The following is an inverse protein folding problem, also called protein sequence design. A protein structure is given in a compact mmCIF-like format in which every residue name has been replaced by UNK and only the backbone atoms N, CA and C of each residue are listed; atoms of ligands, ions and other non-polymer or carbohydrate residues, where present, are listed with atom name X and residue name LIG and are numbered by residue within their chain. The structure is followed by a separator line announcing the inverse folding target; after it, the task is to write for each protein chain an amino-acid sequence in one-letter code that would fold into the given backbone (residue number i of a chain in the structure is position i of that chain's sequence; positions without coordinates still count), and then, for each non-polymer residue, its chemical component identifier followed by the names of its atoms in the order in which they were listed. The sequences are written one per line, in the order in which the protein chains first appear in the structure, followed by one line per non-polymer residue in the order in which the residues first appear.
data_IF_879997142029
#
_entry.id   IF_879997142029
#
_cell.length_a   1.000
_cell.length_b   1.000
_cell.length_c   1.000
_cell.angle_alpha   90.00
_cell.angle_beta   90.00
_cell.angle_gamma   90.00
#
_symmetry.space_group_name_H-M   'P 1'
#
loop_
_entity.id
_entity.type
_entity.pdbx_description
1 polymer ?
#
# COMPACT_ATOMS: atom_id res chain seq x y z
N UNK A 1 16.95 -78.75 -19.61
CA UNK A 1 17.43 -78.78 -18.00
C UNK A 1 18.57 -77.35 -17.58
N UNK A 2 18.28 -75.94 -16.46
CA UNK A 2 19.04 -74.80 -16.56
C UNK A 2 18.60 -74.72 -15.34
N UNK A 3 19.39 -74.35 -14.66
CA UNK A 3 19.25 -73.85 -13.25
C UNK A 3 18.61 -72.24 -12.92
N UNK A 4 17.37 -72.60 -11.93
CA UNK A 4 16.81 -71.44 -11.57
C UNK A 4 17.86 -70.72 -10.68
N UNK A 5 18.33 -69.46 -10.69
CA UNK A 5 18.46 -68.41 -9.88
C UNK A 5 17.79 -67.69 -8.84
N UNK A 6 18.10 -67.83 -7.11
CA UNK A 6 17.26 -67.47 -6.34
C UNK A 6 17.87 -65.89 -6.09
N UNK A 7 16.49 -64.86 -5.80
CA UNK A 7 17.17 -63.08 -5.70
C UNK A 7 16.67 -62.93 -4.06
N UNK A 8 17.98 -63.32 -3.31
CA UNK A 8 17.51 -63.09 -1.90
C UNK A 8 16.59 -61.90 -1.00
N UNK A 9 15.76 -61.53 -0.36
CA UNK A 9 15.45 -59.99 0.58
C UNK A 9 16.16 -59.91 0.75
N UNK A 10 17.07 -58.77 1.12
CA UNK A 10 17.93 -57.72 2.48
C UNK A 10 16.67 -56.99 2.99
N UNK A 11 16.05 -56.95 3.99
CA UNK A 11 15.56 -56.23 4.74
C UNK A 11 16.01 -55.15 5.33
N UNK A 12 16.19 -53.90 5.24
CA UNK A 12 17.05 -52.80 5.85
C UNK A 12 15.64 -52.08 6.52
N UNK A 13 16.37 -52.27 8.28
CA UNK A 13 15.47 -51.44 9.14
C UNK A 13 16.06 -50.14 9.32
N UNK A 14 15.37 -49.26 8.98
CA UNK A 14 15.88 -47.93 9.33
C UNK A 14 15.37 -47.22 10.50
N UNK A 15 15.32 -47.57 11.27
CA UNK A 15 15.22 -46.65 12.81
C UNK A 15 15.30 -45.47 12.87
N UNK A 16 14.22 -44.10 12.78
CA UNK A 16 14.34 -42.95 12.90
C UNK A 16 14.31 -42.63 14.44
N UNK A 17 15.51 -42.47 14.88
CA UNK A 17 15.56 -41.45 16.61
C UNK A 17 14.72 -39.61 15.96
N UNK A 18 13.86 -39.61 16.80
CA UNK A 18 13.27 -37.98 16.81
C UNK A 18 14.15 -37.45 17.67
N UNK A 19 14.81 -36.69 16.99
CA UNK A 19 15.83 -35.49 17.85
C UNK A 19 15.10 -34.10 17.66
N UNK A 20 14.85 -34.32 19.01
CA UNK A 20 13.75 -33.02 19.77
C UNK A 20 14.82 -31.61 18.98
N UNK A 21 14.21 -30.96 18.16
CA UNK A 21 14.97 -28.88 18.47
C UNK A 21 15.05 -28.37 19.50
N UNK A 22 16.30 -27.91 19.73
CA UNK A 22 16.11 -26.95 20.92
C UNK A 22 15.53 -25.62 20.88
N UNK A 23 14.87 -25.01 21.71
CA UNK A 23 14.26 -23.78 21.63
C UNK A 23 15.15 -22.39 21.17
N UNK A 24 14.41 -21.41 20.34
CA UNK A 24 14.98 -20.40 20.03
C UNK A 24 15.35 -19.59 20.80
N UNK A 25 16.41 -18.99 20.70
CA UNK A 25 16.43 -17.88 22.22
C UNK A 25 15.76 -16.78 21.56
N UNK A 26 14.65 -16.15 22.65
CA UNK A 26 14.18 -14.71 22.45
C UNK A 26 15.15 -13.64 21.92
N UNK A 27 14.29 -12.80 21.08
CA UNK A 27 15.03 -11.28 21.00
C UNK A 27 15.30 -10.33 22.07
N UNK A 28 15.84 -9.33 21.84
CA UNK A 28 16.31 -8.70 23.17
C UNK A 28 15.46 -7.02 23.27
N UNK A 29 15.16 -7.21 24.45
CA UNK A 29 14.25 -5.77 24.51
C UNK A 29 14.56 -4.29 24.03
N UNK A 30 14.12 -3.64 23.49
CA UNK A 30 14.37 -2.39 23.07
C UNK A 30 15.36 -1.61 24.04
N UNK A 31 15.61 -0.46 23.98
CA UNK A 31 16.10 0.30 24.82
C UNK A 31 15.06 1.58 25.37
N UNK A 32 15.21 1.67 26.52
CA UNK A 32 14.43 2.99 27.05
C UNK A 32 14.32 4.06 26.15
N UNK A 33 13.49 4.94 26.27
CA UNK A 33 13.23 5.92 25.39
C UNK A 33 14.11 6.94 26.54
N UNK A 34 14.68 7.94 25.92
CA UNK A 34 15.39 9.21 26.93
C UNK A 34 14.27 10.20 26.67
N UNK A 35 13.84 10.61 27.71
CA UNK A 35 12.76 11.60 27.66
C UNK A 35 13.57 13.22 27.80
N UNK A 36 13.61 14.24 26.92
CA UNK A 36 14.01 15.56 26.76
C UNK A 36 13.27 16.45 26.80
N UNK A 37 12.56 16.67 27.72
CA UNK A 37 11.28 18.01 28.03
C UNK A 37 12.46 19.66 28.10
N UNK A 38 12.16 20.25 27.15
CA UNK A 38 13.36 21.80 27.06
C UNK A 38 12.02 22.47 26.71
N UNK A 39 10.75 23.00 27.56
CA UNK A 39 10.31 24.47 27.42
C UNK A 39 11.22 25.58 27.73
N UNK A 40 11.11 26.45 27.08
CA UNK A 40 11.67 27.77 27.44
C UNK A 40 11.03 28.97 26.35
N UNK A 41 9.47 29.11 26.66
CA UNK A 41 8.93 29.87 25.99
C UNK A 41 9.44 31.62 26.34
N UNK A 42 10.01 32.85 25.46
CA UNK A 42 10.33 33.79 26.22
C UNK A 42 8.88 34.73 27.11
N UNK A 43 9.76 35.43 27.97
CA UNK A 43 8.35 36.28 28.84
C UNK A 43 8.29 37.96 27.89
N UNK A 44 7.14 38.75 27.59
CA UNK A 44 6.45 39.56 27.46
C UNK A 44 7.55 40.72 28.59
N UNK A 45 7.33 41.75 27.16
CA UNK A 45 7.90 43.11 27.78
C UNK A 45 6.72 43.43 28.38
N UNK A 46 6.85 44.88 29.22
CA UNK A 46 5.51 45.18 29.67
C UNK A 46 5.15 47.26 29.02
N UNK A 47 3.95 47.35 29.23
CA UNK A 47 3.70 48.49 28.54
C UNK A 47 3.38 49.87 29.61
N UNK A 48 4.97 50.39 29.49
CA UNK A 48 4.51 51.76 29.84
C UNK A 48 4.20 53.30 28.98
N UNK A 49 3.40 53.64 29.55
CA UNK A 49 2.94 54.91 28.72
C UNK A 49 3.90 56.20 29.29
N UNK A 50 4.15 56.98 28.55
CA UNK A 50 4.68 58.06 29.61
C UNK A 50 4.35 59.67 29.50
N UNK A 51 3.58 60.24 29.98
CA UNK A 51 2.11 60.89 29.67
C UNK A 51 2.63 62.28 29.18
N UNK A 52 2.16 62.70 28.05
CA UNK A 52 2.16 64.60 27.78
C UNK A 52 1.80 65.36 28.37
N UNK A 53 3.21 66.46 28.79
CA UNK A 53 2.55 67.59 29.42
C UNK A 53 2.78 68.99 28.90
N UNK A 54 1.92 69.43 28.77
CA UNK A 54 1.80 70.98 27.77
C UNK A 54 2.01 71.73 29.11
N UNK A 55 2.49 72.99 29.31
CA UNK A 55 2.15 74.64 30.27
C UNK A 55 1.03 75.15 29.17
N UNK A 56 0.55 75.98 29.45
CA UNK A 56 -0.28 76.68 29.24
C UNK A 56 0.47 78.39 28.71
N UNK A 57 -0.32 78.94 27.87
CA UNK A 57 0.39 80.43 27.45
C UNK A 57 -0.09 81.71 28.66
N UNK A 58 0.97 82.68 28.72
CA UNK A 58 0.61 84.28 29.47
C UNK A 58 0.48 85.51 28.45
N UNK A 59 -0.47 86.41 28.95
CA UNK A 59 0.11 87.09 27.76
C UNK A 59 0.20 88.97 28.85
N UNK A 60 0.15 89.92 28.39
CA UNK A 60 0.16 91.04 28.82
C UNK A 60 1.07 91.46 29.87
N UNK A 61 1.53 92.43 30.68
CA UNK A 61 1.47 94.21 30.01
C UNK A 61 2.74 95.41 30.53
N UNK A 62 2.22 96.05 29.74
CA UNK A 62 3.26 97.22 28.79
C UNK A 62 4.20 97.97 30.06
N UNK A 63 4.97 98.63 30.39
CA UNK A 63 5.54 99.58 30.59
C UNK A 63 5.92 100.08 32.31
N UNK A 64 6.94 100.29 32.46
CA UNK A 64 8.02 100.96 32.55
C UNK A 64 9.42 101.08 33.23
N UNK A 65 10.35 101.66 33.82
CA UNK A 65 11.05 102.43 32.81
C UNK A 65 12.82 102.51 32.92
N UNK A 66 13.31 103.60 32.14
CA UNK A 66 14.96 104.01 32.86
C UNK A 66 15.33 103.58 34.24
N UNK A 67 17.26 103.82 33.87
CA UNK A 67 18.00 104.41 32.54
C UNK A 67 19.62 103.45 33.23
N UNK A 68 20.18 102.88 32.12
CA UNK A 68 21.75 103.02 31.86
C UNK A 68 21.79 102.15 31.70
N UNK A 69 23.12 102.22 30.40
CA UNK A 69 23.98 101.33 29.96
C UNK A 69 24.28 99.63 30.45
N UNK A 70 23.87 98.82 29.69
CA UNK A 70 24.56 97.60 29.03
C UNK A 70 24.52 96.98 27.77
N UNK A 71 25.73 95.95 27.57
CA UNK A 71 25.52 95.45 25.79
C UNK A 71 24.25 95.31 25.15
N UNK A 72 24.33 95.66 23.99
CA UNK A 72 23.41 95.91 23.30
C UNK A 72 23.65 94.28 22.77
N UNK A 73 22.38 93.40 23.49
CA UNK A 73 22.23 91.88 22.71
C UNK A 73 21.07 91.74 21.93
N UNK A 74 21.87 91.86 20.92
CA UNK A 74 21.19 91.60 19.34
C UNK A 74 19.95 90.28 19.39
N UNK A 75 19.18 90.11 19.59
CA UNK A 75 18.52 88.66 19.46
C UNK A 75 17.86 88.67 18.08
N UNK A 76 18.98 87.52 17.28
CA UNK A 76 18.38 86.87 16.20
C UNK A 76 17.79 85.98 16.60
N UNK A 77 16.45 86.59 15.59
CA UNK A 77 15.37 85.14 15.94
C UNK A 77 15.54 84.78 14.28
N UNK A 78 16.02 83.10 14.28
CA UNK A 78 16.40 82.29 13.56
C UNK A 78 15.44 81.45 13.24
N UNK A 79 14.51 81.65 12.02
CA UNK A 79 13.45 80.87 12.04
C UNK A 79 13.65 79.31 11.83
N UNK A 80 13.01 78.26 12.56
CA UNK A 80 13.20 77.12 13.11
C UNK A 80 13.14 76.22 11.69
N UNK A 81 12.36 76.46 10.94
CA UNK A 81 12.47 76.07 9.53
C UNK A 81 13.51 76.62 8.66
N UNK A 82 13.98 76.86 9.13
CA UNK A 82 15.35 77.35 7.93
C UNK A 82 16.82 76.83 8.67
N UNK A 83 16.65 75.80 10.14
CA UNK A 83 17.63 75.73 10.87
C UNK A 83 18.34 73.73 10.38
N UNK A 84 18.65 73.87 9.56
CA UNK A 84 19.35 72.81 8.61
C UNK A 84 20.18 71.78 9.39
N UNK A 85 19.20 71.25 10.23
CA UNK A 85 19.80 70.19 11.26
C UNK A 85 20.35 68.90 10.05
N UNK A 86 21.77 69.04 9.73
CA UNK A 86 22.32 67.73 9.62
C UNK A 86 22.41 66.76 10.62
N UNK A 87 22.33 66.03 11.01
CA UNK A 87 22.32 64.75 12.02
C UNK A 87 24.10 65.54 12.17
N UNK A 88 24.51 65.00 13.47
CA UNK A 88 25.96 64.85 14.01
C UNK A 88 26.47 63.56 13.00
N UNK A 89 27.64 63.91 12.64
CA UNK A 89 28.16 63.01 11.65
C UNK A 89 28.21 61.23 12.11
N UNK A 90 28.16 60.97 13.31
CA UNK A 90 27.99 59.80 14.04
C UNK A 90 26.68 59.42 14.02
N UNK A 91 25.98 60.53 13.91
CA UNK A 91 24.25 59.65 13.69
C UNK A 91 23.95 59.72 12.15
N UNK A 92 24.52 60.89 11.11
CA UNK A 92 24.59 60.60 9.88
C UNK A 92 25.47 58.98 9.44
N UNK A 93 26.13 58.48 9.94
CA UNK A 93 27.25 57.25 9.58
C UNK A 93 26.28 55.97 9.95
N UNK A 94 25.87 56.62 11.57
CA UNK A 94 24.97 55.54 12.02
C UNK A 94 23.66 55.24 10.69
N UNK A 95 22.96 56.10 10.47
CA UNK A 95 21.65 56.29 9.29
C UNK A 95 21.58 55.74 8.29
N UNK A 96 23.01 55.87 7.64
CA UNK A 96 23.23 54.92 6.78
C UNK A 96 24.07 53.50 6.71
N UNK A 97 24.71 53.29 8.04
CA UNK A 97 25.05 51.91 8.23
C UNK A 97 23.79 51.45 8.20
N UNK A 98 22.40 51.52 9.49
CA UNK A 98 21.14 50.96 9.09
C UNK A 98 20.54 50.79 7.53
N UNK A 99 20.46 52.02 6.74
CA UNK A 99 20.15 51.77 5.83
C UNK A 99 20.91 50.99 4.85
N UNK A 100 22.36 50.83 5.09
CA UNK A 100 22.91 49.61 4.13
C UNK A 100 22.86 48.19 4.39
N UNK A 101 22.75 48.35 5.96
CA UNK A 101 22.62 46.95 6.14
C UNK A 101 21.10 46.21 6.01
N UNK A 102 20.33 47.50 6.07
CA UNK A 102 19.02 47.21 5.70
C UNK A 102 18.59 46.60 4.20
N UNK A 103 19.72 47.16 3.44
CA UNK A 103 19.50 46.56 1.84
C UNK A 103 20.09 45.81 1.70
N UNK A 104 21.06 45.18 2.62
CA UNK A 104 21.94 43.72 2.13
C UNK A 104 21.49 42.71 3.03
N UNK A 105 20.92 42.89 4.10
CA UNK A 105 20.47 41.84 4.64
C UNK A 105 19.06 41.24 4.49
N UNK A 106 18.02 41.87 3.18
CA UNK A 106 17.28 41.94 2.37
C UNK A 106 17.06 40.46 1.23
N UNK A 107 18.51 40.27 1.25
CA UNK A 107 18.68 38.77 0.04
C UNK A 107 19.67 37.62 0.76
N UNK A 108 18.67 37.26 1.70
CA UNK A 108 19.25 35.55 2.62
C UNK A 108 19.37 34.72 1.16
N UNK A 109 20.84 34.09 0.33
CA UNK A 109 20.17 33.60 -0.54
C UNK A 109 19.84 32.06 -0.40
N UNK A 110 19.20 31.45 0.61
CA UNK A 110 18.82 30.27 0.62
C UNK A 110 17.13 30.43 0.34
N UNK A 111 16.66 31.67 0.45
CA UNK A 111 15.47 31.73 0.20
C UNK A 111 15.28 31.51 -1.37
N UNK A 112 16.21 32.03 -2.37
CA UNK A 112 15.99 31.90 -4.04
C UNK A 112 16.17 30.03 -3.96
N UNK A 113 17.00 29.49 -3.46
CA UNK A 113 17.28 28.29 -3.68
C UNK A 113 16.23 27.34 -3.21
N UNK A 114 15.40 27.60 -1.74
CA UNK A 114 14.20 26.72 -1.60
C UNK A 114 13.09 27.01 -2.34
N UNK A 115 12.63 28.39 -2.75
CA UNK A 115 11.56 28.26 -4.32
C UNK A 115 12.25 27.32 -5.31
N UNK A 116 13.15 27.76 -5.82
CA UNK A 116 13.22 26.45 -6.89
C UNK A 116 13.46 25.21 -6.50
N UNK A 117 13.72 25.32 -5.28
CA UNK A 117 13.60 23.11 -5.17
C UNK A 117 12.21 23.01 -4.62
N UNK A 118 11.20 23.86 -4.45
CA UNK A 118 10.09 23.98 -4.36
C UNK A 118 9.28 23.70 -5.50
N UNK A 119 9.22 24.49 -5.92
CA UNK A 119 8.91 24.56 -7.57
C UNK A 119 9.31 23.63 -8.61
N UNK A 120 10.39 22.45 -8.35
CA UNK A 120 10.91 21.24 -9.14
C UNK A 120 10.18 20.18 -8.49
N UNK A 121 10.01 20.27 -7.08
CA UNK A 121 9.55 19.01 -6.40
C UNK A 121 8.19 19.33 -6.62
N UNK A 122 7.30 20.32 -7.34
CA UNK A 122 5.74 20.38 -7.57
C UNK A 122 5.55 20.25 -8.77
N UNK A 123 7.22 20.52 -9.99
CA UNK A 123 6.91 19.57 -11.23
C UNK A 123 7.10 18.94 -11.32
N UNK A 124 7.67 17.66 -10.88
CA UNK A 124 8.19 15.90 -10.37
C UNK A 124 6.42 15.79 -10.09
N UNK A 125 5.69 15.77 -9.33
CA UNK A 125 4.60 15.54 -8.29
C UNK A 125 3.75 15.66 -9.73
N UNK A 126 3.55 16.98 -10.57
CA UNK A 126 2.16 16.80 -11.04
C UNK A 126 2.78 16.10 -12.62
N UNK A 127 4.59 15.76 -13.01
CA UNK A 127 4.72 15.37 -13.88
C UNK A 127 4.54 13.77 -13.74
N UNK A 128 5.10 12.79 -12.33
CA UNK A 128 4.33 12.03 -11.60
C UNK A 128 2.47 11.66 -11.64
N UNK A 129 1.51 12.24 -11.52
CA UNK A 129 0.23 12.57 -11.58
C UNK A 129 -0.07 12.11 -12.54
N UNK A 130 0.59 12.67 -13.87
CA UNK A 130 0.33 12.62 -15.35
C UNK A 130 0.83 11.58 -15.78
N UNK A 131 1.93 10.86 -15.71
CA UNK A 131 2.42 9.50 -15.88
C UNK A 131 1.74 8.58 -15.83
N UNK A 132 1.07 8.56 -13.68
CA UNK A 132 0.43 7.24 -13.49
C UNK A 132 -1.09 7.63 -13.63
N UNK A 133 -1.43 8.65 -14.43
CA UNK A 133 -2.86 9.12 -14.88
C UNK A 133 -2.67 7.91 -16.44
N UNK A 134 -1.56 8.64 -17.19
CA UNK A 134 -1.45 7.23 -18.36
C UNK A 134 -1.28 6.01 -18.38
N UNK A 135 -0.78 5.78 -17.21
CA UNK A 135 -0.30 4.17 -16.91
C UNK A 135 -1.82 3.58 -16.82
N UNK A 136 -2.94 4.06 -15.82
CA UNK A 136 -3.59 3.33 -15.14
C UNK A 136 -4.80 3.88 -16.27
N UNK A 137 -4.89 4.78 -17.22
CA UNK A 137 -5.49 4.57 -18.31
C UNK A 137 -5.30 3.67 -19.68
N UNK A 138 -4.19 3.48 -19.66
CA UNK A 138 -3.74 2.84 -20.82
C UNK A 138 -3.70 0.66 -20.32
N UNK A 139 -2.90 0.95 -19.07
CA UNK A 139 -2.89 -0.71 -18.79
C UNK A 139 -4.28 -0.91 -18.22
N UNK A 140 -5.28 -0.39 -17.50
CA UNK A 140 -6.32 -0.47 -16.57
C UNK A 140 -6.52 -1.73 -16.32
N UNK A 141 -5.66 -1.70 -14.88
CA UNK A 141 -5.92 -2.87 -13.70
C UNK A 141 -6.71 -3.02 -13.60
N UNK A 142 -7.40 -4.06 -13.70
CA UNK A 142 -8.68 -5.70 -12.77
C UNK A 142 -8.46 -6.80 -12.54
N UNK A 143 -8.54 -7.68 -12.02
CA UNK A 143 -8.76 -8.79 -10.99
C UNK A 143 -9.09 -9.44 -12.31
N UNK A 144 -9.03 -10.88 -12.10
CA UNK A 144 -9.11 -11.81 -13.24
C UNK A 144 -10.38 -12.15 -12.22
N UNK A 145 -11.42 -12.92 -13.46
CA UNK A 145 -12.66 -13.07 -13.02
C UNK A 145 -12.59 -14.77 -13.54
N UNK A 146 -12.97 -15.39 -12.40
CA UNK A 146 -12.88 -17.22 -12.38
C UNK A 146 -14.60 -17.39 -12.88
N UNK A 147 -14.50 -18.48 -13.53
CA UNK A 147 -15.80 -19.59 -13.54
C UNK A 147 -15.68 -20.85 -13.74
N UNK A 148 -17.00 -21.50 -13.43
CA UNK A 148 -16.52 -22.93 -13.40
C UNK A 148 -17.08 -23.29 -14.55
N UNK A 149 -16.64 -23.94 -16.26
CA UNK A 149 -17.35 -23.83 -17.23
C UNK A 149 -17.95 -25.56 -17.30
N UNK A 150 -17.55 -26.01 -16.39
CA UNK A 150 -17.86 -28.07 -16.41
C UNK A 150 -17.14 -28.54 -15.35
N UNK A 151 -17.94 -29.50 -14.75
CA UNK A 151 -17.47 -30.52 -13.54
C UNK A 151 -18.02 -31.77 -13.80
N UNK A 152 -16.84 -33.02 -14.25
CA UNK A 152 -17.08 -34.55 -14.25
C UNK A 152 -16.45 -34.81 -12.83
N UNK A 153 -17.35 -35.75 -12.67
CA UNK A 153 -17.08 -36.77 -11.66
C UNK A 153 -16.44 -37.60 -11.90
N UNK A 154 -15.30 -38.37 -12.26
CA UNK A 154 -14.58 -39.16 -12.97
C UNK A 154 -14.22 -40.86 -11.63
N UNK A 155 -15.51 -41.71 -11.47
CA UNK A 155 -15.50 -42.89 -10.30
C UNK A 155 -14.77 -44.05 -11.49
N UNK A 156 -13.04 -43.78 -11.35
CA UNK A 156 -12.54 -44.88 -12.44
C UNK A 156 -12.18 -45.96 -11.86
N UNK A 157 -12.16 -47.50 -12.58
CA UNK A 157 -12.19 -48.44 -11.69
C UNK A 157 -10.70 -49.22 -11.99
N UNK A 158 -10.33 -48.15 -12.78
CA UNK A 158 -8.76 -48.35 -13.16
C UNK A 158 -7.65 -47.64 -12.25
N UNK A 159 -6.51 -48.38 -11.65
CA UNK A 159 -6.16 -49.78 -11.35
C UNK A 159 -5.98 -50.44 -10.17
N UNK A 160 -6.89 -51.20 -9.80
CA UNK A 160 -6.53 -52.17 -8.48
C UNK A 160 -5.65 -52.81 -8.80
N UNK A 161 -4.18 -52.80 -8.07
CA UNK A 161 -3.42 -53.67 -7.30
C UNK A 161 -4.10 -54.22 -6.50
N UNK A 162 -4.39 -55.29 -6.23
CA UNK A 162 -5.08 -56.62 -5.39
C UNK A 162 -5.23 -55.91 -3.85
N UNK A 163 -6.49 -55.08 -3.70
CA UNK A 163 -6.75 -54.39 -2.79
C UNK A 163 -7.08 -53.24 -2.11
N UNK A 164 -6.94 -51.90 -3.13
CA UNK A 164 -6.98 -50.84 -3.56
C UNK A 164 -8.54 -50.49 -3.55
N UNK A 165 -9.54 -49.86 -3.04
CA UNK A 165 -10.67 -49.66 -3.26
C UNK A 165 -10.33 -48.07 -4.21
N UNK A 166 -11.24 -47.77 -5.33
CA UNK A 166 -10.81 -46.65 -6.55
C UNK A 166 -11.00 -45.23 -5.37
N UNK A 167 -9.97 -44.40 -6.01
CA UNK A 167 -10.32 -43.31 -5.98
C UNK A 167 -10.68 -42.60 -6.62
N UNK A 168 -12.15 -41.91 -6.04
CA UNK A 168 -12.85 -40.99 -7.18
C UNK A 168 -12.73 -39.56 -7.67
N UNK A 169 -11.61 -38.93 -9.24
CA UNK A 169 -11.73 -37.92 -9.11
C UNK A 169 -12.99 -36.68 -9.49
N UNK A 170 -12.40 -35.73 -9.49
CA UNK A 170 -13.28 -34.80 -9.47
C UNK A 170 -12.58 -33.58 -10.20
N UNK A 171 -13.12 -33.54 -11.49
CA UNK A 171 -12.68 -32.78 -12.72
C UNK A 171 -13.32 -31.00 -12.97
N UNK A 172 -12.84 -30.28 -12.32
CA UNK A 172 -13.42 -28.86 -12.75
C UNK A 172 -12.70 -28.20 -14.24
N UNK A 173 -13.55 -28.04 -14.95
CA UNK A 173 -13.14 -27.09 -16.14
C UNK A 173 -13.13 -25.57 -15.71
N UNK A 174 -11.87 -24.42 -15.50
CA UNK A 174 -12.33 -23.72 -15.13
C UNK A 174 -12.10 -22.52 -16.47
N UNK A 175 -12.67 -21.57 -16.38
CA UNK A 175 -12.13 -20.35 -17.25
C UNK A 175 -12.16 -19.35 -16.77
N UNK A 176 -11.00 -18.68 -16.76
CA UNK A 176 -10.05 -17.37 -16.41
C UNK A 176 -10.15 -16.06 -17.00
N UNK A 177 -11.03 -15.09 -16.83
CA UNK A 177 -10.82 -13.90 -17.89
C UNK A 177 -9.92 -13.03 -17.63
N UNK A 178 -9.17 -12.57 -17.73
CA UNK A 178 -8.42 -11.19 -17.86
C UNK A 178 -9.31 -9.92 -18.70
N UNK A 179 -9.37 -9.22 -17.30
CA UNK A 179 -10.51 -8.19 -17.99
C UNK A 179 -9.20 -6.28 -18.10
N UNK A 180 -8.39 -6.78 -18.01
CA UNK A 180 -6.63 -5.55 -17.94
C UNK A 180 -6.86 -5.28 -19.32
N UNK A 181 -6.41 -4.34 -19.50
CA UNK A 181 -6.18 -3.56 -21.18
C UNK A 181 -4.38 -3.83 -21.34
N UNK A 182 -3.82 -3.54 -20.74
CA UNK A 182 -2.11 -3.67 -20.84
C UNK A 182 -1.25 -4.68 -20.11
N UNK A 183 -2.14 -5.14 -19.13
CA UNK A 183 -1.66 -6.54 -17.79
C UNK A 183 -1.96 -7.42 -18.29
N UNK A 184 -1.16 -8.50 -17.90
CA UNK A 184 -1.42 -9.89 -17.90
C UNK A 184 -1.05 -10.83 -16.46
N UNK A 185 -0.97 -11.77 -16.55
CA UNK A 185 -0.92 -12.41 -15.63
C UNK A 185 0.03 -14.08 -15.60
N UNK A 186 1.03 -14.20 -15.11
CA UNK A 186 1.46 -15.68 -14.93
C UNK A 186 1.27 -16.08 -13.76
N UNK A 187 0.76 -17.72 -13.71
CA UNK A 187 0.26 -18.54 -12.24
C UNK A 187 1.59 -19.47 -12.63
N UNK A 188 1.64 -19.51 -11.08
CA UNK A 188 2.77 -20.88 -10.62
C UNK A 188 2.15 -21.63 -10.35
N UNK A 189 2.15 -23.07 -10.64
CA UNK A 189 1.47 -24.29 -10.68
C UNK A 189 1.85 -24.77 -8.70
N UNK A 190 1.04 -25.52 -8.24
CA UNK A 190 1.23 -26.17 -6.59
C UNK A 190 0.62 -25.60 -5.86
N UNK A 191 -0.08 -24.34 -5.99
CA UNK A 191 -1.38 -23.72 -5.29
C UNK A 191 -2.06 -24.81 -4.99
N UNK A 192 -2.92 -24.64 -3.64
CA UNK A 192 -3.73 -25.50 -2.81
C UNK A 192 -5.27 -24.94 -3.18
N UNK A 193 -5.67 -26.18 -3.74
CA UNK A 193 -7.49 -26.62 -4.15
C UNK A 193 -7.67 -27.70 -3.22
N UNK A 194 -8.98 -27.40 -2.96
CA UNK A 194 -9.73 -28.11 -2.09
C UNK A 194 -11.47 -28.08 -2.52
N UNK A 195 -12.36 -28.67 -2.80
CA UNK A 195 -13.68 -28.83 -2.99
C UNK A 195 -14.27 -29.42 -1.54
N UNK A 196 -15.15 -28.51 -1.05
CA UNK A 196 -15.98 -28.58 0.39
C UNK A 196 -17.55 -29.02 -0.20
N UNK A 197 -18.10 -29.85 0.64
CA UNK A 197 -19.55 -30.07 0.75
C UNK A 197 -20.12 -29.93 1.83
N UNK A 198 -20.74 -28.61 2.41
CA UNK A 198 -21.32 -28.74 4.09
C UNK A 198 -19.98 -28.69 4.49
N UNK A 199 -19.16 -27.53 4.58
CA UNK A 199 -17.88 -27.53 5.18
C UNK A 199 -17.09 -28.71 5.57
N UNK A 200 -17.52 -29.65 4.85
CA UNK A 200 -16.40 -31.04 4.58
C UNK A 200 -15.75 -31.10 3.35
N UNK A 201 -14.50 -31.03 3.70
CA UNK A 201 -13.59 -31.72 2.50
C UNK A 201 -13.63 -32.62 1.70
N UNK A 202 -14.61 -32.64 -0.22
CA UNK A 202 -14.64 -34.12 -0.44
C UNK A 202 -13.55 -34.62 -1.25
N UNK A 203 -12.45 -33.13 -1.61
CA UNK A 203 -11.49 -33.38 -2.98
C UNK A 203 -10.68 -32.84 -2.48
N UNK A 204 -9.28 -32.60 -2.87
CA UNK A 204 -8.13 -31.81 -3.09
C UNK A 204 -7.50 -32.33 -4.24
N UNK A 205 -6.33 -31.06 -4.87
CA UNK A 205 -5.80 -31.29 -5.62
C UNK A 205 -4.68 -29.71 -5.43
N UNK A 206 -4.19 -29.48 -6.94
CA UNK A 206 -3.17 -28.41 -6.70
C UNK A 206 -3.32 -27.73 -8.23
N UNK A 207 -3.18 -26.40 -8.35
CA UNK A 207 -3.34 -25.74 -9.53
C UNK A 207 -2.39 -26.04 -10.52
N UNK A 208 -2.48 -25.52 -11.99
CA UNK A 208 -1.78 -25.99 -12.42
C UNK A 208 -0.68 -24.24 -13.00
N UNK A 209 0.06 -24.60 -13.91
CA UNK A 209 0.97 -23.13 -14.43
C UNK A 209 0.49 -23.00 -15.66
N UNK A 210 -0.11 -21.27 -15.92
CA UNK A 210 -0.73 -20.97 -16.83
C UNK A 210 -0.43 -19.26 -17.03
N UNK A 211 -0.10 -18.74 -18.44
CA UNK A 211 0.18 -17.73 -18.40
C UNK A 211 -0.62 -17.43 -19.14
N UNK A 212 -1.40 -15.53 -18.84
CA UNK A 212 -2.62 -14.87 -19.67
C UNK A 212 -1.76 -13.64 -19.89
N UNK A 213 -2.66 -13.44 -21.38
CA UNK A 213 -2.14 -11.83 -21.91
C UNK A 213 -3.09 -10.63 -21.41
N UNK A 214 -3.04 -9.71 -21.63
CA UNK A 214 -3.77 -8.73 -21.39
C UNK A 214 -5.08 -9.08 -21.99
N UNK A 215 -6.08 -8.76 -22.18
CA UNK A 215 -7.55 -8.74 -22.29
C UNK A 215 -8.22 -10.32 -22.56
N UNK A 216 -6.84 -11.46 -22.25
CA UNK A 216 -7.35 -12.93 -22.50
C UNK A 216 -7.93 -13.58 -21.41
N UNK A 217 -8.40 -14.64 -22.48
CA UNK A 217 -9.61 -15.51 -21.97
C UNK A 217 -9.21 -16.72 -22.16
N UNK A 218 -8.39 -17.65 -20.74
CA UNK A 218 -7.54 -18.72 -20.71
C UNK A 218 -8.59 -19.93 -19.75
N UNK A 219 -8.61 -21.28 -20.58
CA UNK A 219 -9.91 -22.29 -19.79
C UNK A 219 -8.62 -23.54 -19.61
N UNK A 220 -8.54 -23.97 -18.38
CA UNK A 220 -8.04 -25.11 -17.78
C UNK A 220 -8.46 -25.42 -16.96
N UNK A 221 -7.94 -26.91 -16.59
CA UNK A 221 -8.42 -28.22 -15.74
C UNK A 221 -8.05 -28.21 -14.20
N UNK A 222 -9.16 -28.88 -13.93
CA UNK A 222 -8.44 -28.45 -12.34
C UNK A 222 -8.81 -30.19 -11.80
N UNK A 223 -7.64 -31.07 -11.70
CA UNK A 223 -7.89 -32.43 -11.50
C UNK A 223 -7.78 -32.56 -9.46
N UNK A 224 -8.94 -33.12 -9.00
CA UNK A 224 -8.50 -33.00 -7.41
C UNK A 224 -9.08 -34.41 -7.32
N UNK A 225 -8.70 -34.97 -6.30
CA UNK A 225 -8.79 -36.43 -5.98
C UNK A 225 -9.36 -36.11 -4.83
N UNK A 226 -10.54 -37.20 -4.59
CA UNK A 226 -11.64 -37.39 -3.34
C UNK A 226 -11.03 -38.01 -2.17
N UNK A 227 -11.54 -37.54 -0.91
CA UNK A 227 -11.70 -39.02 -0.09
C UNK A 227 -12.98 -39.85 0.18
N UNK A 228 -12.45 -41.18 0.01
CA UNK A 228 -12.99 -42.40 -0.54
C UNK A 228 -14.59 -42.86 0.31
N UNK A 229 -14.87 -42.23 1.10
CA UNK A 229 -16.16 -42.28 1.74
C UNK A 229 -17.13 -41.03 1.62
N UNK A 230 -16.40 -39.99 1.88
CA UNK A 230 -17.10 -38.15 1.41
C UNK A 230 -17.64 -38.50 0.05
N UNK A 231 -16.63 -38.11 -0.93
CA UNK A 231 -17.38 -37.86 -2.30
C UNK A 231 -18.06 -39.14 -2.76
N UNK A 232 -17.94 -39.68 -2.47
CA UNK A 232 -18.72 -41.42 -2.75
C UNK A 232 -19.78 -41.14 -2.12
N UNK A 233 -20.34 -40.75 -0.87
CA UNK A 233 -21.83 -40.10 -0.10
C UNK A 233 -22.20 -39.02 -1.34
N UNK A 234 -21.74 -38.35 -1.50
CA UNK A 234 -22.21 -37.29 -2.11
C UNK A 234 -22.61 -37.61 -3.79
N UNK A 235 -21.89 -38.61 -4.48
CA UNK A 235 -22.16 -39.41 -5.64
C UNK A 235 -23.31 -40.11 -5.27
N UNK A 236 -23.36 -40.90 -3.91
CA UNK A 236 -24.75 -41.35 -3.95
C UNK A 236 -26.34 -40.49 -3.62
N UNK A 237 -25.90 -39.92 -3.24
CA UNK A 237 -26.93 -38.57 -2.95
C UNK A 237 -27.35 -37.84 -4.46
N UNK A 238 -26.05 -37.55 -5.20
CA UNK A 238 -26.26 -37.87 -6.69
C UNK A 238 -27.61 -38.37 -7.57
N UNK A 239 -27.47 -39.96 -7.03
CA UNK A 239 -28.15 -41.00 -7.88
C UNK A 239 -29.23 -41.38 -7.12
N UNK A 240 -29.46 -41.43 -6.54
CA UNK A 240 -30.84 -41.63 -5.77
C UNK A 240 -31.91 -40.75 -5.42
N UNK A 241 -31.98 -39.17 -5.99
CA UNK A 241 -32.78 -38.28 -6.08
C UNK A 241 -32.38 -37.41 -7.22
N UNK A 242 -33.20 -37.47 -8.59
CA UNK A 242 -32.47 -36.91 -9.53
C UNK A 242 -33.25 -35.51 -9.72
N UNK A 243 -33.74 -34.79 -8.25
CA UNK A 243 -34.10 -33.40 -8.26
C UNK A 243 -33.07 -32.80 -7.27
N UNK A 244 -31.93 -33.23 -6.70
CA UNK A 244 -31.38 -33.07 -5.68
C UNK A 244 -30.19 -32.18 -5.97
N UNK A 245 -30.27 -30.83 -5.05
CA UNK A 245 -29.51 -29.97 -5.85
C UNK A 245 -27.63 -29.92 -4.82
N UNK A 246 -26.77 -29.99 -5.27
CA UNK A 246 -25.51 -30.62 -4.43
C UNK A 246 -25.31 -29.14 -4.32
N UNK A 247 -24.69 -28.51 -3.08
CA UNK A 247 -24.19 -26.98 -3.51
C UNK A 247 -22.21 -27.88 -3.14
N UNK A 248 -21.54 -27.20 -3.81
CA UNK A 248 -20.45 -27.44 -3.32
C UNK A 248 -19.57 -26.23 -3.86
N UNK A 249 -18.60 -25.95 -2.98
CA UNK A 249 -17.73 -24.93 -2.70
C UNK A 249 -16.09 -24.94 -2.83
N UNK A 250 -15.81 -25.11 -4.13
CA UNK A 250 -14.30 -24.69 -4.56
C UNK A 250 -13.56 -23.29 -3.72
N UNK A 251 -12.32 -24.33 -3.29
CA UNK A 251 -11.27 -23.18 -3.00
C UNK A 251 -10.30 -23.71 -3.56
N UNK A 252 -9.28 -22.35 -4.13
CA UNK A 252 -8.36 -22.58 -4.97
C UNK A 252 -7.17 -21.06 -4.63
N UNK A 253 -6.23 -21.69 -4.34
CA UNK A 253 -4.67 -20.51 -3.92
C UNK A 253 -4.15 -20.68 -5.63
N UNK A 254 -3.72 -19.73 -5.82
CA UNK A 254 -2.81 -19.33 -6.82
C UNK A 254 -1.85 -18.19 -6.42
N UNK A 255 -0.71 -18.20 -6.67
CA UNK A 255 0.76 -17.62 -6.58
C UNK A 255 0.37 -16.84 -8.03
N UNK A 256 0.55 -16.12 -7.68
CA UNK A 256 0.40 -14.56 -9.32
C UNK A 256 1.22 -13.73 -9.74
N UNK A 257 2.13 -13.73 -10.86
CA UNK A 257 3.24 -12.48 -11.28
C UNK A 257 2.09 -11.75 -12.19
N UNK A 258 1.43 -10.27 -11.75
CA UNK A 258 1.45 -9.43 -12.76
C UNK A 258 2.32 -9.13 -13.56
N UNK A 259 2.18 -8.81 -14.93
CA UNK A 259 3.34 -8.94 -16.02
C UNK A 259 2.64 -7.19 -16.86
N UNK A 260 3.11 -6.29 -16.46
CA UNK A 260 3.10 -4.98 -17.73
C UNK A 260 4.31 -5.05 -18.65
N UNK A 261 4.06 -5.07 -19.89
CA UNK A 261 4.61 -5.16 -20.85
C UNK A 261 5.48 -6.66 -21.36
N UNK A 262 6.55 -6.31 -20.83
CA UNK A 262 8.04 -7.08 -20.35
C UNK A 262 8.79 -7.70 -19.13
N UNK A 263 7.66 -6.72 -18.60
CA UNK A 263 8.05 -6.69 -16.44
C UNK A 263 7.21 -7.26 -16.14
N UNK A 264 7.62 -8.31 -15.18
CA UNK A 264 7.30 -8.98 -14.13
C UNK A 264 7.05 -8.34 -13.27
N UNK A 265 5.56 -8.16 -12.41
CA UNK A 265 5.70 -7.38 -11.22
C UNK A 265 6.15 -8.97 -9.92
N UNK A 266 6.34 -8.62 -8.56
CA UNK A 266 6.50 -9.27 -7.72
C UNK A 266 5.09 -10.05 -7.43
N UNK A 267 5.30 -11.52 -6.87
CA UNK A 267 4.30 -12.56 -6.50
C UNK A 267 3.56 -11.83 -5.90
N UNK A 268 1.99 -12.65 -5.54
CA UNK A 268 1.61 -11.95 -4.92
C UNK A 268 0.11 -13.27 -4.70
N UNK A 269 -0.17 -13.24 -3.75
CA UNK A 269 -1.50 -14.69 -3.34
C UNK A 269 -2.65 -14.17 -3.85
N UNK A 270 -3.19 -14.66 -4.83
CA UNK A 270 -4.82 -14.95 -4.80
C UNK A 270 -5.63 -16.02 -4.90
N UNK A 271 -6.82 -15.99 -3.77
CA UNK A 271 -7.48 -16.72 -3.62
C UNK A 271 -8.79 -16.95 -4.44
N UNK A 272 -9.43 -17.80 -4.52
CA UNK A 272 -10.43 -17.65 -5.66
C UNK A 272 -11.39 -19.03 -4.78
N UNK A 273 -12.67 -18.28 -4.19
CA UNK A 273 -13.50 -19.23 -3.94
C UNK A 273 -15.16 -19.35 -4.96
N UNK A 274 -15.08 -20.16 -5.28
CA UNK A 274 -16.67 -20.64 -5.92
C UNK A 274 -17.75 -21.30 -5.30
N UNK A 275 -18.83 -20.47 -5.23
CA UNK A 275 -20.01 -21.52 -4.62
C UNK A 275 -20.84 -21.83 -5.72
N UNK A 276 -20.56 -23.17 -6.25
CA UNK A 276 -21.47 -23.89 -7.22
C UNK A 276 -22.55 -24.97 -7.13
N UNK A 277 -24.01 -24.64 -7.34
CA UNK A 277 -24.97 -25.40 -6.80
C UNK A 277 -25.31 -26.35 -8.46
N UNK A 278 -25.16 -27.72 -8.15
CA UNK A 278 -24.89 -29.03 -9.14
C UNK A 278 -26.36 -30.08 -8.77
N UNK A 279 -26.54 -30.82 -10.41
CA UNK A 279 -27.55 -31.75 -10.44
C UNK A 279 -26.72 -32.86 -10.96
N UNK A 280 -26.69 -34.52 -10.83
CA UNK A 280 -25.96 -35.41 -11.35
C UNK A 280 -24.49 -35.23 -11.77
N UNK A 281 -24.31 -35.02 -10.80
CA UNK A 281 -22.55 -35.14 -10.41
C UNK A 281 -21.70 -36.37 -11.59
N UNK A 282 -22.11 -37.23 -12.04
CA UNK A 282 -21.35 -38.56 -13.03
C UNK A 282 -21.55 -38.45 -13.85
N UNK A 283 -20.22 -38.44 -14.66
CA UNK A 283 -19.75 -38.04 -15.85
C UNK A 283 -19.90 -36.55 -16.12
N UNK A 284 -20.80 -35.93 -15.92
CA UNK A 284 -21.04 -34.39 -16.44
C UNK A 284 -22.00 -33.91 -15.30
N UNK A 285 -21.58 -33.31 -14.77
CA UNK A 285 -22.56 -32.55 -13.93
C UNK A 285 -23.34 -31.23 -14.50
N UNK A 286 -24.70 -30.94 -14.48
CA UNK A 286 -25.25 -30.11 -14.35
C UNK A 286 -25.41 -28.50 -13.36
N UNK A 287 -24.31 -28.00 -13.79
CA UNK A 287 -24.50 -26.47 -13.11
C UNK A 287 -25.68 -25.96 -12.99
N UNK A 288 -26.42 -25.60 -12.10
CA UNK A 288 -27.58 -24.25 -12.07
C UNK A 288 -27.64 -23.48 -12.21
N UNK A 289 -25.89 -23.11 -10.93
CA UNK A 289 -25.45 -21.55 -10.18
C UNK A 289 -24.40 -21.52 -10.23
N UNK A 290 -23.74 -21.06 -10.11
CA UNK A 290 -22.19 -20.88 -9.60
C UNK A 290 -22.27 -18.89 -9.16
N UNK A 291 -21.55 -18.76 -8.23
CA UNK A 291 -21.10 -17.42 -8.13
C UNK A 291 -19.29 -17.52 -7.55
N UNK A 292 -18.79 -16.84 -7.70
CA UNK A 292 -16.51 -17.05 -8.14
C UNK A 292 -16.38 -15.67 -7.49
N UNK A 293 -16.13 -15.53 -6.59
CA UNK A 293 -14.87 -14.36 -5.76
C UNK A 293 -13.37 -14.77 -5.85
N UNK A 294 -12.59 -13.60 -6.14
CA UNK A 294 -11.59 -13.67 -6.27
C UNK A 294 -10.70 -12.88 -5.44
N UNK A 295 -9.88 -12.39 -4.25
CA UNK A 295 -9.57 -11.97 -3.53
C UNK A 295 -7.72 -11.81 -3.89
N UNK A 296 -7.25 -10.75 -4.04
CA UNK A 296 -5.87 -11.02 -4.26
C UNK A 296 -5.54 -10.01 -2.82
N UNK A 297 -4.16 -10.60 -2.37
CA UNK A 297 -3.41 -9.45 -1.34
C UNK A 297 -2.38 -8.64 -1.72
N UNK A 298 -2.76 -7.58 -1.56
CA UNK A 298 -2.05 -6.18 -2.24
C UNK A 298 -1.14 -6.08 -0.91
#
# INVERSE_FOLDING_TARGET
MQPLTTATTTSSSSSFLFRSLPPHPAPPAPPPMAEQALSCTPPRPTSTAVTLHDPPPAEANKSDKETTLQIGTYVVQVPKDQIYRVPPPENAHLAEQYRNRDKNERRSPCLGCLKWILGAVLLVLLLAIVITGVILVTVRPGSPTFTVQRLSVNSSPHTTTKGSHPKPECDFTMRVRNPSKGMGFSYEAGGKTVVLHKGAHIAAGTTPALVQGPKNTTTFRLVLHGSNMLLTKVIDMSLKGSKDVIPLELAAEFTVKPRVGVVELGATSMYVTCDVRVRRLVKEARILSQECKTNLQQ
#
